data_IF_036812605189
#
_entry.id   IF_036812605189
#
_cell.length_a   1.000
_cell.length_b   1.000
_cell.length_c   1.000
_cell.angle_alpha   90.00
_cell.angle_beta   90.00
_cell.angle_gamma   90.00
#
_symmetry.space_group_name_H-M   'P 1'
#
loop_
_entity.id
_entity.type
_entity.pdbx_description
1 polymer ?
#
# COMPACT_ATOMS: atom_id res chain seq x y z
N UNK A 1 -10.99 -21.26 -39.11
CA UNK A 1 -11.40 -20.11 -39.08
C UNK A 1 -12.17 -20.11 -37.71
N UNK A 2 -11.84 -19.79 -36.96
CA UNK A 2 -12.47 -20.00 -35.51
C UNK A 2 -12.66 -18.46 -34.50
N UNK A 3 -13.85 -17.87 -34.17
CA UNK A 3 -13.72 -17.27 -33.17
C UNK A 3 -12.84 -16.12 -33.12
N UNK A 4 -12.77 -14.98 -33.53
CA UNK A 4 -12.47 -13.58 -33.42
C UNK A 4 -13.88 -13.00 -32.74
N UNK A 5 -14.16 -13.51 -31.14
CA UNK A 5 -14.48 -12.90 -30.51
C UNK A 5 -14.37 -11.59 -30.22
N UNK A 6 -14.85 -10.20 -30.92
CA UNK A 6 -14.50 -9.22 -30.63
C UNK A 6 -14.53 -8.80 -29.29
N UNK A 7 -12.80 -8.79 -28.93
CA UNK A 7 -12.95 -8.74 -27.02
C UNK A 7 -12.73 -7.39 -26.69
N UNK A 8 -14.03 -6.68 -26.28
CA UNK A 8 -14.15 -5.56 -25.84
C UNK A 8 -12.51 -4.86 -24.95
N UNK A 9 -11.91 -3.49 -25.57
CA UNK A 9 -10.66 -3.82 -24.97
C UNK A 9 -10.77 -3.28 -23.65
N UNK A 10 -9.80 -3.86 -22.94
CA UNK A 10 -9.48 -3.53 -21.25
C UNK A 10 -9.56 -2.07 -20.78
N UNK A 11 -10.54 -1.52 -20.11
CA UNK A 11 -11.16 0.15 -19.68
C UNK A 11 -9.81 0.42 -18.69
N UNK A 12 -8.93 1.32 -19.13
CA UNK A 12 -7.60 1.57 -18.04
C UNK A 12 -7.76 3.07 -17.68
N UNK A 13 -8.13 3.29 -15.99
CA UNK A 13 -8.36 4.71 -15.97
C UNK A 13 -6.50 5.07 -14.73
N UNK A 14 -5.88 5.93 -15.60
CA UNK A 14 -4.43 5.95 -14.80
C UNK A 14 -5.06 7.58 -13.90
N UNK A 15 -4.00 6.90 -12.74
CA UNK A 15 -4.26 8.05 -11.55
C UNK A 15 -2.75 8.25 -10.98
N UNK A 16 -2.09 9.24 -11.13
CA UNK A 16 -0.95 10.10 -10.82
C UNK A 16 -0.89 11.40 -10.51
N UNK A 17 -0.53 12.24 -9.68
CA UNK A 17 -0.44 13.64 -8.94
C UNK A 17 0.40 14.21 -10.17
N UNK A 18 1.11 13.72 -10.95
CA UNK A 18 2.14 13.98 -12.43
C UNK A 18 1.24 14.06 -13.82
N UNK A 19 0.67 15.04 -14.17
CA UNK A 19 0.02 14.82 -15.65
C UNK A 19 0.87 13.84 -16.52
N UNK A 20 2.30 14.56 -16.68
CA UNK A 20 3.03 14.16 -17.06
C UNK A 20 3.61 12.40 -17.12
N UNK A 21 3.25 12.16 -16.49
CA UNK A 21 3.07 10.70 -15.71
C UNK A 21 2.05 9.68 -16.39
N UNK A 22 0.97 10.55 -16.26
CA UNK A 22 -0.14 10.09 -16.81
C UNK A 22 -0.55 9.66 -18.35
N UNK A 23 0.04 11.20 -18.72
CA UNK A 23 -0.28 11.21 -20.39
C UNK A 23 0.99 10.12 -20.96
N UNK A 24 2.16 10.08 -20.18
CA UNK A 24 2.94 8.92 -20.60
C UNK A 24 2.66 7.84 -21.02
N UNK A 25 2.18 7.37 -19.71
CA UNK A 25 1.66 5.87 -19.52
C UNK A 25 0.47 5.76 -20.84
N UNK A 26 -0.29 6.73 -20.67
CA UNK A 26 -1.45 6.47 -21.85
C UNK A 26 -0.95 6.60 -22.92
N UNK A 27 0.17 7.62 -23.58
CA UNK A 27 0.65 7.02 -24.84
C UNK A 27 1.26 5.55 -24.69
N UNK A 28 1.99 5.47 -24.04
CA UNK A 28 2.47 3.44 -24.19
C UNK A 28 1.43 3.12 -24.17
N UNK A 29 0.32 2.52 -23.66
CA UNK A 29 -1.03 2.32 -23.04
C UNK A 29 -2.02 2.21 -24.45
N UNK A 30 -1.70 3.20 -25.18
CA UNK A 30 -2.18 3.33 -26.39
C UNK A 30 -1.95 2.82 -27.66
N UNK A 31 -0.51 2.39 -27.51
CA UNK A 31 -0.10 1.29 -28.84
C UNK A 31 -0.13 -0.01 -28.58
N UNK A 32 -0.78 -0.68 -27.39
CA UNK A 32 -0.87 -2.20 -27.13
C UNK A 32 -3.04 -2.13 -27.50
N UNK A 33 -2.08 -3.31 -28.24
CA UNK A 33 -3.97 -3.90 -28.96
C UNK A 33 -4.15 -4.51 -27.73
N UNK A 34 -6.09 -4.02 -27.20
CA UNK A 34 -7.06 -4.50 -26.47
C UNK A 34 -6.77 -4.09 -25.22
N UNK A 35 -6.26 -2.42 -24.93
CA UNK A 35 -6.14 -1.62 -23.82
C UNK A 35 -6.65 -0.16 -24.35
N UNK A 36 -7.54 0.02 -23.51
CA UNK A 36 -8.34 1.63 -24.02
C UNK A 36 -7.90 2.46 -22.38
N UNK A 37 -7.48 3.01 -22.27
CA UNK A 37 -7.25 4.20 -21.58
C UNK A 37 -8.54 5.00 -21.45
N UNK A 38 -9.27 4.99 -20.78
CA UNK A 38 -10.78 5.85 -20.55
C UNK A 38 -10.63 7.15 -19.44
N UNK A 39 -9.55 7.78 -18.74
CA UNK A 39 -9.40 8.93 -17.96
C UNK A 39 -8.30 8.71 -17.62
N UNK A 40 -8.11 9.81 -16.82
CA UNK A 40 -6.73 10.29 -16.42
C UNK A 40 -7.50 10.84 -14.78
N UNK A 41 -7.01 10.54 -13.59
CA UNK A 41 -6.87 11.40 -12.56
C UNK A 41 -5.59 12.05 -11.54
N UNK A 42 -5.97 12.93 -11.02
CA UNK A 42 -4.40 13.70 -10.69
C UNK A 42 -4.65 13.83 -8.91
N UNK A 43 -5.41 12.90 -8.23
CA UNK A 43 -5.78 12.87 -6.80
C UNK A 43 -6.73 11.47 -6.57
N UNK A 44 -6.24 11.22 -5.16
CA UNK A 44 -7.77 9.57 -4.90
C UNK A 44 -8.85 10.03 -4.94
N UNK A 45 -9.12 11.30 -4.69
CA UNK A 45 -10.60 12.01 -4.81
C UNK A 45 -11.00 12.30 -6.28
N UNK A 46 -10.54 12.63 -7.13
CA UNK A 46 -10.55 12.17 -8.61
C UNK A 46 -10.72 11.11 -9.01
N UNK A 47 -9.93 10.17 -8.41
CA UNK A 47 -9.80 8.98 -8.85
C UNK A 47 -11.38 8.40 -8.90
N UNK A 48 -11.44 8.11 -7.45
CA UNK A 48 -12.95 7.65 -7.35
C UNK A 48 -13.95 8.35 -7.91
N UNK A 49 -14.40 9.56 -8.46
CA UNK A 49 -15.24 10.26 -8.83
C UNK A 49 -15.73 9.71 -10.32
N UNK A 50 -13.52 9.43 -11.07
CA UNK A 50 -13.76 9.12 -12.50
C UNK A 50 -13.83 7.80 -12.71
N UNK A 51 -13.48 6.65 -11.55
CA UNK A 51 -13.73 5.50 -11.32
C UNK A 51 -15.53 5.28 -11.69
N UNK A 52 -16.29 6.17 -10.46
CA UNK A 52 -17.24 5.23 -10.44
C UNK A 52 -18.09 6.32 -11.92
N UNK A 53 -17.88 7.42 -12.71
CA UNK A 53 -18.43 7.66 -14.05
C UNK A 53 -17.70 6.83 -15.30
N UNK A 54 -16.42 6.47 -15.18
CA UNK A 54 -15.94 5.77 -16.39
C UNK A 54 -16.58 3.90 -15.99
N UNK A 55 -16.47 3.92 -14.88
CA UNK A 55 -15.99 2.25 -14.65
C UNK A 55 -15.45 1.63 -15.01
N UNK A 56 -14.12 2.04 -15.32
CA UNK A 56 -12.71 1.15 -15.82
C UNK A 56 -12.99 -0.45 -15.33
N UNK A 57 -12.21 -1.45 -16.05
CA UNK A 57 -11.96 -2.49 -15.64
C UNK A 57 -10.57 -2.66 -14.40
N UNK A 58 -9.65 -1.82 -14.95
CA UNK A 58 -8.33 -1.67 -14.28
C UNK A 58 -8.22 -0.07 -13.95
N UNK A 59 -7.69 0.68 -12.49
CA UNK A 59 -7.06 1.47 -12.38
C UNK A 59 -5.53 1.20 -12.06
N UNK A 60 -4.84 2.27 -12.51
CA UNK A 60 -3.20 2.34 -12.40
C UNK A 60 -2.88 3.82 -11.33
N UNK A 61 -2.88 2.80 -10.19
CA UNK A 61 -3.18 3.87 -9.24
C UNK A 61 -0.92 4.35 -8.57
N UNK A 62 -0.89 5.55 -8.48
CA UNK A 62 -0.01 5.76 -7.62
C UNK A 62 -0.53 5.75 -5.96
N UNK A 63 0.78 5.95 -4.99
CA UNK A 63 0.47 5.60 -3.84
C UNK A 63 0.15 6.66 -3.22
N UNK A 64 1.18 7.90 -3.68
CA UNK A 64 1.62 9.17 -2.93
C UNK A 64 1.25 10.67 -4.01
N UNK A 65 -0.07 10.43 -3.63
CA UNK A 65 -0.92 11.81 -4.20
C UNK A 65 -1.59 12.44 -2.94
N UNK A 66 -1.69 14.12 -3.46
CA UNK A 66 -2.70 15.03 -2.27
C UNK A 66 -3.72 15.02 -2.35
N UNK A 67 -4.29 15.55 -1.21
CA UNK A 67 -5.37 15.15 -1.21
C UNK A 67 -6.18 14.05 -0.49
N UNK A 68 -5.94 12.58 -1.32
CA UNK A 68 -6.76 11.59 -0.65
C UNK A 68 -5.59 10.67 -1.75
N UNK A 69 -4.58 9.65 -0.61
CA UNK A 69 -3.76 9.02 -1.03
C UNK A 69 -4.44 8.01 -1.93
N UNK A 70 -3.30 6.87 -2.76
CA UNK A 70 -3.84 6.06 -3.48
C UNK A 70 -4.30 4.47 -3.03
N UNK A 71 -3.93 4.28 -1.68
CA UNK A 71 -4.42 3.22 -0.49
C UNK A 71 -5.77 3.64 -0.46
N UNK A 72 -5.80 4.88 0.22
CA UNK A 72 -7.06 4.97 0.95
C UNK A 72 -8.03 5.62 -0.25
N UNK A 73 -8.03 6.05 -1.46
CA UNK A 73 -9.03 5.60 -2.99
C UNK A 73 -9.02 4.33 -3.25
N UNK A 74 -8.30 3.94 -3.21
CA UNK A 74 -8.36 2.22 -3.69
C UNK A 74 -9.69 1.72 -2.65
N UNK A 75 -9.38 1.38 -1.28
CA UNK A 75 -10.15 0.76 -0.44
C UNK A 75 -11.77 1.10 -0.46
N UNK A 76 -11.58 2.88 -0.94
CA UNK A 76 -13.46 2.93 -1.61
C UNK A 76 -13.41 2.40 -2.90
N UNK A 77 -12.95 2.66 -3.97
CA UNK A 77 -13.02 2.23 -5.15
C UNK A 77 -13.13 0.76 -5.09
N UNK A 78 -12.75 -0.48 -4.32
CA UNK A 78 -12.62 -1.55 -4.65
C UNK A 78 -14.19 -2.33 -3.60
N UNK A 79 -14.61 -1.31 -2.35
CA UNK A 79 -15.77 -1.87 -1.77
C UNK A 79 -17.14 -0.81 -2.91
N UNK A 80 -16.79 0.07 -3.44
CA UNK A 80 -18.06 0.46 -3.95
C UNK A 80 -18.13 -0.51 -5.66
N UNK A 81 -16.97 -0.73 -6.07
CA UNK A 81 -16.61 -1.41 -7.51
C UNK A 81 -15.33 -2.84 -7.33
N UNK A 82 -16.12 -3.65 -6.57
CA UNK A 82 -15.57 -4.87 -6.59
C UNK A 82 -15.24 -5.76 -7.52
N UNK A 83 -15.61 -5.48 -8.93
CA UNK A 83 -14.99 -6.01 -10.20
C UNK A 83 -13.67 -5.71 -10.70
N UNK A 84 -14.07 -4.19 -10.52
CA UNK A 84 -12.81 -3.00 -10.55
C UNK A 84 -11.20 -3.81 -9.96
N UNK A 85 -10.40 -4.03 -10.70
CA UNK A 85 -9.45 -4.48 -10.33
C UNK A 85 -8.18 -2.98 -10.06
N UNK A 86 -7.12 -3.12 -9.06
CA UNK A 86 -5.93 -1.76 -8.87
C UNK A 86 -4.75 -2.48 -8.84
N UNK A 87 -4.35 -1.72 -9.93
CA UNK A 87 -2.74 -2.40 -9.93
C UNK A 87 -2.00 -0.89 -9.06
N UNK A 88 -1.46 -1.21 -8.29
CA UNK A 88 -0.53 0.08 -7.84
C UNK A 88 1.10 0.24 -8.55
N UNK A 89 1.10 1.67 -8.90
CA UNK A 89 2.17 1.81 -9.58
C UNK A 89 2.79 2.81 -7.93
N UNK A 90 4.16 2.84 -8.45
CA UNK A 90 5.19 3.27 -7.22
C UNK A 90 6.33 3.52 -7.98
N UNK A 91 7.35 4.47 -7.27
CA UNK A 91 8.79 4.48 -6.94
C UNK A 91 9.50 3.19 -5.67
N UNK A 92 10.79 3.07 -6.15
CA UNK A 92 11.23 1.95 -5.07
C UNK A 92 11.29 2.15 -4.05
N UNK A 93 11.11 3.82 -3.35
CA UNK A 93 11.04 4.19 -2.10
C UNK A 93 9.88 4.04 -1.03
N UNK A 94 8.61 2.96 -1.64
CA UNK A 94 7.39 2.99 -1.23
C UNK A 94 7.16 1.76 -0.60
N UNK A 95 8.15 1.08 -0.24
CA UNK A 95 7.96 -0.43 0.68
C UNK A 95 7.56 -0.07 1.92
N UNK A 96 7.26 0.70 2.40
CA UNK A 96 6.61 0.82 3.62
C UNK A 96 4.58 0.61 3.51
N UNK A 97 4.04 1.41 2.20
CA UNK A 97 2.68 0.55 1.31
C UNK A 97 2.34 -0.18 1.52
N UNK A 98 3.27 -1.32 1.30
CA UNK A 98 3.12 -2.65 0.33
C UNK A 98 1.98 -3.75 1.17
N UNK A 99 1.89 -3.59 2.90
CA UNK A 99 0.55 -4.31 3.64
C UNK A 99 -0.06 -3.44 3.27
N UNK A 100 -0.38 -2.11 3.68
CA UNK A 100 -1.75 -1.15 3.52
C UNK A 100 -2.20 -1.62 2.02
N UNK A 101 -1.53 -1.73 0.93
CA UNK A 101 -1.94 -1.75 -0.05
C UNK A 101 -2.72 -3.40 -0.68
N UNK A 102 -1.96 -4.49 0.31
CA UNK A 102 -2.44 -5.61 -0.03
C UNK A 102 -3.92 -5.44 0.50
N UNK A 103 -4.37 -4.96 2.13
CA UNK A 103 -5.38 -5.10 2.50
C UNK A 103 -6.38 -4.43 2.37
N UNK A 104 -6.16 -3.16 1.35
CA UNK A 104 -6.59 -2.44 1.09
C UNK A 104 -7.34 -3.33 -0.65
N UNK A 105 -7.48 -3.94 -0.84
CA UNK A 105 -7.13 -5.33 -2.07
C UNK A 105 -7.05 -5.05 -3.45
N UNK A 106 -6.00 -4.80 -3.24
CA UNK A 106 -4.87 -4.41 -4.45
C UNK A 106 -4.78 -5.62 -4.87
N UNK A 107 -4.50 -5.87 -6.62
CA UNK A 107 -4.36 -7.45 -7.63
C UNK A 107 -2.80 -7.18 -7.76
N UNK A 108 -2.34 -5.57 -7.97
CA UNK A 108 -0.95 -6.35 -7.99
C UNK A 108 0.33 -4.75 -7.47
N UNK A 109 1.38 -4.95 -7.59
CA UNK A 109 2.44 -4.03 -7.11
C UNK A 109 3.52 -3.63 -7.96
N UNK A 110 3.49 -2.78 -8.49
CA UNK A 110 4.33 -2.29 -9.66
C UNK A 110 5.18 -1.57 -9.17
N UNK A 111 6.51 -1.24 -10.19
CA UNK A 111 6.94 0.40 -10.12
C UNK A 111 6.74 0.71 -11.46
N UNK A 112 7.13 1.92 -11.36
CA UNK A 112 7.10 2.88 -12.13
C UNK A 112 8.02 2.86 -13.73
N UNK A 113 9.11 2.29 -13.69
CA UNK A 113 9.66 1.86 -14.60
C UNK A 113 9.96 0.94 -15.14
N UNK A 114 8.54 0.29 -15.09
CA UNK A 114 8.01 -0.91 -15.54
C UNK A 114 8.09 -1.29 -17.31
N UNK A 115 8.95 -1.37 -17.78
CA UNK A 115 8.65 -1.57 -19.57
C UNK A 115 7.32 -1.65 -19.72
N UNK A 116 6.93 -0.62 -20.73
CA UNK A 116 5.10 -0.57 -21.47
C UNK A 116 4.76 -2.15 -21.78
N UNK A 117 5.25 -2.86 -22.67
CA UNK A 117 4.88 -4.18 -22.72
C UNK A 117 4.51 -4.98 -21.44
N UNK A 118 5.35 -4.95 -20.21
CA UNK A 118 5.12 -5.31 -19.56
C UNK A 118 3.77 -4.83 -18.26
N UNK A 119 3.96 -3.60 -18.64
CA UNK A 119 3.04 -3.09 -18.04
C UNK A 119 1.62 -2.90 -18.42
N UNK A 120 1.39 -3.66 -19.75
CA UNK A 120 0.44 -3.94 -20.66
C UNK A 120 -0.18 -5.54 -20.31
N UNK A 121 0.85 -6.19 -20.17
CA UNK A 121 0.49 -7.43 -19.49
C UNK A 121 0.37 -7.95 -18.30
N UNK A 122 0.61 -6.92 -17.85
CA UNK A 122 -0.09 -6.90 -15.46
C UNK A 122 -1.35 -6.10 -16.03
N UNK A 123 -1.76 -5.43 -16.80
CA UNK A 123 -3.01 -4.97 -16.91
C UNK A 123 -3.83 -5.92 -17.13
N UNK A 124 -3.58 -6.75 -18.23
CA UNK A 124 -4.10 -8.05 -18.71
C UNK A 124 -4.62 -9.26 -17.63
N UNK A 125 -3.21 -9.33 -16.92
CA UNK A 125 -3.18 -10.43 -15.40
C UNK A 125 -4.29 -9.86 -14.71
N UNK A 126 -4.09 -8.75 -14.25
CA UNK A 126 -4.81 -7.93 -13.77
C UNK A 126 -6.45 -7.84 -14.33
N UNK A 127 -6.85 -7.80 -15.13
CA UNK A 127 -7.83 -7.80 -15.49
C UNK A 127 -8.81 -9.20 -15.35
N UNK A 128 -8.11 -10.29 -15.36
CA UNK A 128 -7.57 -11.70 -15.06
C UNK A 128 -7.79 -12.19 -13.54
N UNK A 129 -7.69 -11.19 -12.62
CA UNK A 129 -7.64 -11.46 -10.73
C UNK A 129 -6.44 -12.41 -10.50
N UNK A 130 -5.13 -12.58 -11.53
CA UNK A 130 -4.18 -12.74 -11.16
C UNK A 130 -3.59 -11.77 -10.42
N UNK A 131 -2.79 -11.98 -9.06
CA UNK A 131 -2.03 -11.48 -8.54
C UNK A 131 -0.58 -11.13 -9.05
N UNK A 132 0.06 -9.82 -9.25
CA UNK A 132 1.24 -10.24 -9.91
C UNK A 132 2.29 -8.90 -9.04
N UNK A 133 3.19 -9.33 -8.74
CA UNK A 133 4.68 -8.93 -8.04
C UNK A 133 5.54 -8.71 -8.61
N UNK A 134 6.05 -7.45 -8.75
CA UNK A 134 7.53 -7.15 -9.37
C UNK A 134 8.13 -7.59 -8.66
N UNK A 135 9.47 -8.74 -9.03
CA UNK A 135 10.76 -9.50 -9.10
C UNK A 135 11.10 -8.76 -7.46
N UNK A 136 11.44 -7.29 -7.45
CA UNK A 136 11.97 -6.39 -6.45
C UNK A 136 11.08 -6.78 -5.00
N UNK A 137 9.71 -6.85 -5.46
CA UNK A 137 8.79 -6.43 -4.02
C UNK A 137 8.31 -7.82 -3.96
N UNK A 138 8.10 -8.67 -4.52
CA UNK A 138 7.78 -10.13 -4.25
C UNK A 138 8.44 -10.64 -2.89
N UNK A 139 9.91 -10.33 -2.55
CA UNK A 139 10.32 -10.62 -1.64
C UNK A 139 9.63 -9.77 -0.01
N UNK A 140 9.59 -8.44 -0.34
CA UNK A 140 9.04 -7.75 0.47
C UNK A 140 7.27 -8.05 0.97
N UNK A 141 6.67 -8.54 -0.42
CA UNK A 141 5.26 -9.03 0.16
C UNK A 141 5.28 -10.13 0.97
N UNK A 142 6.26 -11.15 0.64
CA UNK A 142 6.71 -12.47 1.42
C UNK A 142 6.86 -12.10 2.67
N UNK A 143 7.67 -11.30 2.63
CA UNK A 143 8.33 -10.86 4.13
C UNK A 143 7.06 -10.43 4.91
N UNK A 144 5.95 -9.04 4.26
CA UNK A 144 5.36 -8.76 5.34
C UNK A 144 3.65 -9.54 5.72
N UNK A 145 3.36 -10.55 4.48
CA UNK A 145 2.41 -11.49 4.97
C UNK A 145 2.67 -12.42 6.33
N UNK A 146 4.22 -12.84 6.01
CA UNK A 146 4.70 -13.71 7.32
C UNK A 146 4.91 -12.94 8.89
N UNK A 147 4.70 -11.66 8.41
CA UNK A 147 4.53 -10.86 9.34
C UNK A 147 3.33 -10.68 10.67
N UNK A 148 2.18 -10.26 9.11
CA UNK A 148 0.96 -9.98 9.48
C UNK A 148 0.32 -11.64 9.73
N UNK A 149 0.75 -12.70 9.01
CA UNK A 149 0.26 -14.33 9.66
C UNK A 149 0.88 -14.41 10.88
N UNK A 150 2.51 -14.16 11.59
CA UNK A 150 2.37 -13.84 12.80
C UNK A 150 1.66 -12.94 13.95
N UNK A 151 1.23 -11.89 13.18
CA UNK A 151 0.39 -11.51 14.47
C UNK A 151 -1.32 -11.71 14.80
N UNK A 152 -1.50 -12.80 13.29
CA UNK A 152 -3.02 -13.27 13.38
C UNK A 152 -2.88 -14.64 14.23
N UNK A 153 -1.32 -15.18 14.28
CA UNK A 153 -1.57 -16.57 15.06
C UNK A 153 -1.70 -16.16 16.55
N UNK A 154 -1.45 -15.59 16.99
CA UNK A 154 -2.09 -14.56 18.32
C UNK A 154 -3.39 -14.65 19.12
N UNK A 155 -4.37 -14.59 18.14
CA UNK A 155 -5.73 -14.65 18.21
C UNK A 155 -6.67 -16.14 18.58
N UNK A 156 -5.31 -17.00 18.51
CA UNK A 156 -6.21 -18.42 19.05
C UNK A 156 -6.26 -18.52 20.75
N UNK A 157 -7.50 -18.69 20.96
CA UNK A 157 -7.42 -19.27 22.60
C UNK A 157 -6.29 -19.82 22.80
N UNK A 158 -5.64 -20.21 24.39
CA UNK A 158 -4.58 -20.88 24.56
C UNK A 158 -5.10 -21.69 25.07
N UNK A 159 -4.78 -23.25 24.52
CA UNK A 159 -5.00 -24.43 24.94
C UNK A 159 -3.91 -24.28 26.42
N UNK A 160 -4.92 -24.61 27.73
CA UNK A 160 -4.03 -24.48 29.05
C UNK A 160 -2.90 -25.46 29.11
N UNK A 161 -1.55 -24.95 29.34
CA UNK A 161 -0.25 -25.53 30.18
C UNK A 161 0.76 -24.30 30.27
N UNK A 162 1.03 -24.50 31.63
CA UNK A 162 2.74 -23.28 32.09
C UNK A 162 2.52 -22.07 32.37
N UNK A 163 3.42 -21.54 32.48
CA UNK A 163 3.56 -20.11 33.11
C UNK A 163 3.96 -18.91 32.18
N UNK A 164 3.23 -17.70 32.31
CA UNK A 164 3.36 -16.87 31.60
C UNK A 164 4.68 -15.99 31.72
N UNK A 165 5.33 -16.53 30.91
CA UNK A 165 6.24 -14.95 30.43
C UNK A 165 5.16 -14.18 29.15
N UNK A 166 5.01 -12.74 29.82
CA UNK A 166 4.66 -11.68 29.05
C UNK A 166 5.35 -11.73 27.71
N UNK A 167 4.51 -12.45 26.33
CA UNK A 167 5.69 -12.17 25.04
C UNK A 167 4.70 -11.17 24.56
N UNK A 168 4.75 -9.74 24.52
CA UNK A 168 4.07 -8.64 23.70
C UNK A 168 4.15 -9.15 21.99
N UNK A 169 3.33 -8.24 21.40
CA UNK A 169 3.44 -8.54 19.88
C UNK A 169 4.93 -7.42 19.62
N UNK A 170 5.63 -8.79 18.84
CA UNK A 170 6.65 -7.65 18.11
C UNK A 170 6.78 -7.00 17.50
N UNK A 171 7.06 -5.81 17.66
CA UNK A 171 7.06 -4.59 17.09
C UNK A 171 7.99 -4.13 15.55
N UNK A 172 7.57 -3.35 14.88
CA UNK A 172 8.45 -3.40 13.65
C UNK A 172 9.85 -2.55 13.95
N UNK A 173 10.99 -3.56 13.09
CA UNK A 173 11.85 -2.48 13.13
C UNK A 173 11.84 -0.98 13.38
N UNK A 174 10.64 -0.41 12.60
CA UNK A 174 10.56 1.17 12.09
C UNK A 174 9.81 1.53 13.37
N UNK A 175 8.95 0.74 13.94
CA UNK A 175 8.02 1.30 15.37
C UNK A 175 8.96 1.45 16.35
N UNK A 176 10.28 0.24 16.19
CA UNK A 176 11.46 0.44 17.14
C UNK A 176 12.21 1.93 17.04
N UNK A 177 12.75 2.09 15.91
CA UNK A 177 13.54 2.95 15.74
C UNK A 177 12.43 4.48 16.24
N UNK A 178 11.27 4.88 15.99
CA UNK A 178 10.29 5.52 16.35
C UNK A 178 10.31 5.80 18.40
N UNK A 179 9.89 4.29 18.73
CA UNK A 179 10.10 4.28 19.93
C UNK A 179 11.58 4.73 20.79
N UNK A 180 12.53 4.15 20.15
CA UNK A 180 14.03 4.66 20.86
C UNK A 180 14.14 6.77 20.64
N UNK A 181 13.69 6.64 19.77
CA UNK A 181 14.08 8.21 19.37
C UNK A 181 12.74 9.22 20.56
N UNK A 182 12.03 8.32 20.97
CA UNK A 182 10.77 9.05 21.63
C UNK A 182 11.45 8.64 22.95
N UNK A 183 11.80 7.66 23.48
CA UNK A 183 12.79 7.63 24.90
C UNK A 183 14.32 8.20 25.47
N UNK A 184 14.23 9.03 24.30
CA UNK A 184 15.22 9.78 24.09
C UNK A 184 14.92 11.24 24.38
N UNK A 185 13.24 11.31 24.11
CA UNK A 185 13.04 13.02 24.39
C UNK A 185 13.00 13.68 22.89
N UNK A 186 12.95 12.89 21.84
CA UNK A 186 13.41 13.71 20.70
C UNK A 186 11.93 14.26 19.77
N UNK A 187 11.59 15.24 19.94
CA UNK A 187 10.42 15.85 19.38
C UNK A 187 9.84 14.94 17.60
N UNK A 188 8.62 15.13 17.68
CA UNK A 188 8.27 14.80 16.07
C UNK A 188 8.96 15.41 14.80
N UNK A 189 9.62 16.48 14.77
CA UNK A 189 10.58 17.02 13.56
C UNK A 189 11.89 16.57 13.93
N UNK A 190 12.74 16.04 15.00
CA UNK A 190 13.86 15.39 14.87
C UNK A 190 13.69 14.16 14.66
N UNK A 191 12.50 12.96 14.98
CA UNK A 191 11.84 12.03 14.90
C UNK A 191 12.51 11.94 12.99
N UNK A 192 11.29 13.14 12.59
CA UNK A 192 11.52 13.34 11.05
C UNK A 192 12.95 13.47 10.59
N UNK A 193 13.62 14.10 10.54
CA UNK A 193 14.59 14.34 10.23
C UNK A 193 15.42 13.02 10.70
N UNK A 194 15.86 12.36 11.99
CA UNK A 194 16.10 11.22 11.77
C UNK A 194 16.11 9.82 11.50
N UNK A 195 14.94 10.03 10.63
CA UNK A 195 14.31 8.63 9.97
C UNK A 195 13.97 9.12 8.63
N UNK A 196 14.15 10.44 8.10
CA UNK A 196 13.87 10.97 6.68
C UNK A 196 12.79 10.54 6.40
N UNK A 197 11.26 10.89 6.97
CA UNK A 197 10.27 11.01 6.89
C UNK A 197 9.36 11.89 7.21
N UNK A 198 8.32 12.06 6.51
CA UNK A 198 7.84 13.22 7.60
C UNK A 198 7.18 13.17 8.68
N UNK A 199 7.09 15.04 9.13
CA UNK A 199 6.39 14.82 10.71
C UNK A 199 4.89 14.46 10.59
N UNK A 200 4.21 14.09 9.52
CA UNK A 200 2.64 13.71 9.94
C UNK A 200 2.93 12.08 9.50
N UNK A 201 3.59 11.62 8.94
CA UNK A 201 4.23 9.97 9.10
C UNK A 201 4.60 9.45 10.57
N UNK A 202 5.36 10.47 11.45
CA UNK A 202 5.75 10.31 12.46
C UNK A 202 4.04 10.47 13.95
N UNK A 203 3.50 11.33 13.07
CA UNK A 203 2.44 11.27 14.35
C UNK A 203 1.72 9.77 13.86
N UNK A 204 1.50 9.70 12.79
CA UNK A 204 1.03 7.96 11.93
C UNK A 204 1.20 6.93 12.83
N UNK A 205 2.71 7.05 13.03
CA UNK A 205 3.68 5.72 13.30
C UNK A 205 3.15 5.94 14.74
N UNK A 206 3.58 7.00 15.76
CA UNK A 206 2.76 7.18 17.13
C UNK A 206 1.77 6.29 17.63
N UNK A 207 0.68 6.87 16.41
CA UNK A 207 -0.91 6.83 16.94
C UNK A 207 -0.82 5.34 16.82
N UNK A 208 -0.09 4.18 15.67
CA UNK A 208 0.14 3.33 15.87
C UNK A 208 0.65 2.23 16.70
N UNK A 209 1.89 2.98 17.24
CA UNK A 209 2.57 2.50 18.54
C UNK A 209 1.39 2.21 19.47
N UNK A 210 0.58 3.54 19.53
CA UNK A 210 0.11 3.30 21.31
C UNK A 210 -1.18 2.57 20.77
N UNK A 211 -2.08 2.68 19.80
CA UNK A 211 -3.23 1.51 19.61
C UNK A 211 -2.59 -0.14 19.55
N UNK A 212 -1.53 -0.44 18.90
CA UNK A 212 -0.66 -1.20 19.10
C UNK A 212 -0.55 -2.00 20.81
N UNK A 213 0.15 -1.08 21.49
CA UNK A 213 0.88 -1.41 22.42
C UNK A 213 -0.56 -1.20 23.50
N UNK A 214 -1.73 -0.56 23.56
CA UNK A 214 -2.31 -0.39 24.61
C UNK A 214 -2.27 0.85 25.58
N UNK A 215 -1.24 1.68 24.64
CA UNK A 215 -0.85 2.99 25.59
C UNK A 215 -2.11 4.15 24.96
N UNK A 216 -1.97 5.08 26.10
CA UNK A 216 -3.05 6.35 25.77
C UNK A 216 -2.11 7.45 25.54
N UNK A 217 -0.86 7.60 25.77
CA UNK A 217 0.12 8.65 25.62
C UNK A 217 1.80 8.44 25.64
N UNK A 218 1.97 9.09 24.74
CA UNK A 218 3.69 9.33 24.28
C UNK A 218 4.68 8.94 26.06
N UNK A 219 4.50 9.10 27.23
CA UNK A 219 4.80 9.17 28.06
C UNK A 219 4.97 8.05 28.30
N UNK A 220 3.71 7.24 28.34
CA UNK A 220 3.63 5.42 28.67
C UNK A 220 5.02 5.15 27.80
N UNK A 221 4.77 5.31 26.57
CA UNK A 221 5.21 4.66 25.34
C UNK A 221 7.23 4.76 25.76
N UNK A 222 7.47 6.23 26.04
CA UNK A 222 8.90 6.60 26.39
C UNK A 222 9.13 5.45 27.71
N UNK A 223 8.47 5.02 28.49
CA UNK A 223 8.64 4.72 29.88
C UNK A 223 8.68 3.12 29.49
N UNK A 224 8.05 2.36 28.39
CA UNK A 224 7.54 1.07 28.45
C UNK A 224 9.26 0.46 27.59
N UNK A 225 9.45 1.60 26.31
CA UNK A 225 10.94 1.24 25.96
C UNK A 225 12.05 1.03 27.11
N UNK A 226 11.97 1.79 28.09
CA UNK A 226 13.25 1.91 28.69
C UNK A 226 13.23 0.70 29.75
N UNK A 227 12.02 0.56 29.98
CA UNK A 227 11.67 -0.92 31.00
C UNK A 227 11.95 -2.05 29.84
N UNK A 228 11.83 -2.22 28.86
CA UNK A 228 11.98 -3.35 27.77
C UNK A 228 13.44 -3.12 27.37
N UNK A 229 14.22 -2.31 27.81
CA UNK A 229 15.80 -2.31 27.32
C UNK A 229 15.79 -2.15 25.70
N UNK A 230 14.72 -1.29 25.19
CA UNK A 230 15.23 -1.01 23.57
C UNK A 230 15.60 0.30 23.43
N UNK A 231 15.94 0.93 24.48
CA UNK A 231 16.87 1.97 24.84
C UNK A 231 17.60 2.09 26.06
#
# INVERSE_FOLDING_TARGET
MADSEQRRPIRVLVVDDQRIVCEGIASLLSLQDGIAVVGMAFDGQQAIARAAELQPDVVLMDVRMPVLNGIAATRVIRRDMPECQVLVLTTFDDDEYIVEALDAGVVGYLLKDIPAHDLAQAIQAAHKRLYLFDRAIGGKVVAALRESASAQRSLLPPSEAAPAAIKTPALSSREIDVLRLIAQGASNREIAQALVISEGTVKAHISHILSRLGLRDRTQAALLARERGWV
#
